data_IF_964106144638
#
_entry.id   IF_964106144638
#
_cell.length_a   1.000
_cell.length_b   1.000
_cell.length_c   1.000
_cell.angle_alpha   90.00
_cell.angle_beta   90.00
_cell.angle_gamma   90.00
#
_symmetry.space_group_name_H-M   'P 1'
#
loop_
_entity.id
_entity.type
_entity.pdbx_description
1 polymer ?
#
# COMPACT_ATOMS: atom_id res chain seq x y z
N UNK A 1 41.30 -30.21 21.85
CA UNK A 1 40.87 -29.08 22.79
C UNK A 1 40.77 -28.01 21.80
N UNK A 2 39.40 -27.85 20.93
CA UNK A 2 39.19 -26.63 20.65
C UNK A 2 38.49 -25.49 21.41
N UNK A 3 38.83 -24.11 21.74
CA UNK A 3 38.89 -22.68 21.85
C UNK A 3 37.47 -22.13 21.28
N UNK A 4 36.33 -22.08 21.73
CA UNK A 4 35.18 -20.87 21.10
C UNK A 4 36.07 -19.44 21.35
N UNK A 5 36.00 -19.03 20.45
CA UNK A 5 36.09 -17.42 20.16
C UNK A 5 34.49 -17.19 20.71
N UNK A 6 34.30 -16.19 21.59
CA UNK A 6 32.83 -15.50 22.00
C UNK A 6 33.34 -13.98 21.73
N UNK A 7 32.73 -13.58 20.37
CA UNK A 7 32.38 -12.31 20.25
C UNK A 7 31.66 -11.74 20.69
N UNK A 8 31.98 -10.25 21.83
CA UNK A 8 31.62 -9.32 22.41
C UNK A 8 31.11 -8.08 21.85
N UNK A 9 29.81 -8.01 21.17
CA UNK A 9 29.03 -6.98 20.53
C UNK A 9 28.50 -5.71 21.27
N UNK A 10 29.80 -4.57 21.27
CA UNK A 10 29.63 -3.86 22.36
C UNK A 10 28.29 -2.90 21.86
N UNK A 11 27.33 -2.76 22.26
CA UNK A 11 26.50 -1.69 22.00
C UNK A 11 26.36 -0.11 22.67
N UNK A 12 26.58 0.64 21.53
CA UNK A 12 26.73 2.24 22.63
C UNK A 12 25.11 2.37 22.17
N UNK A 13 24.86 2.81 23.67
CA UNK A 13 23.57 3.76 23.63
C UNK A 13 24.14 4.95 23.87
N UNK A 14 23.18 5.74 22.38
CA UNK A 14 23.30 7.33 22.03
C UNK A 14 21.90 7.61 22.69
N UNK A 15 21.76 7.93 23.87
CA UNK A 15 20.63 8.82 24.28
C UNK A 15 20.15 10.45 23.76
N UNK A 16 19.30 10.41 22.85
CA UNK A 16 18.27 11.26 22.31
C UNK A 16 17.61 11.50 22.99
N UNK A 17 16.97 12.39 23.75
CA UNK A 17 15.91 12.89 24.25
C UNK A 17 15.01 13.67 22.93
N UNK A 18 13.74 13.42 22.52
CA UNK A 18 12.89 13.76 21.55
C UNK A 18 12.13 12.90 21.45
N UNK A 19 11.11 13.68 21.42
CA UNK A 19 9.46 12.57 21.27
C UNK A 19 9.22 12.44 20.02
N UNK A 20 10.16 11.04 19.45
CA UNK A 20 9.86 10.96 18.00
C UNK A 20 9.31 9.28 18.35
N UNK A 21 8.22 8.82 17.61
CA UNK A 21 8.01 7.39 17.68
C UNK A 21 9.05 6.94 17.02
N UNK A 22 10.15 6.00 17.67
CA UNK A 22 11.02 5.05 16.78
C UNK A 22 10.33 3.67 16.64
N UNK A 23 10.07 3.63 14.75
CA UNK A 23 9.79 2.43 14.50
C UNK A 23 10.71 1.84 14.25
N UNK A 24 10.83 1.25 15.48
CA UNK A 24 11.84 -0.29 15.00
C UNK A 24 11.32 -1.51 14.19
N UNK A 25 11.81 -1.48 13.04
CA UNK A 25 12.17 -2.68 11.92
C UNK A 25 12.18 -3.95 12.78
N UNK A 26 11.49 -4.08 13.53
CA UNK A 26 11.95 -5.70 13.74
C UNK A 26 11.65 -6.58 12.13
N UNK A 27 12.76 -7.41 11.90
CA UNK A 27 12.54 -8.15 11.13
C UNK A 27 11.43 -9.14 10.92
N UNK A 28 10.02 -9.14 10.02
CA UNK A 28 8.84 -9.94 9.94
C UNK A 28 9.85 -11.80 9.94
N UNK A 29 9.76 -12.50 11.18
CA UNK A 29 9.75 -13.81 11.05
C UNK A 29 8.50 -13.70 10.07
N UNK A 30 8.20 -14.11 9.01
CA UNK A 30 7.66 -15.09 8.28
C UNK A 30 7.74 -16.71 8.50
N UNK A 31 6.35 -16.99 9.04
CA UNK A 31 6.53 -18.42 9.36
C UNK A 31 6.46 -19.32 7.72
N UNK A 32 7.74 -20.42 7.63
CA UNK A 32 7.94 -20.79 6.56
C UNK A 32 7.25 -21.65 5.47
N UNK A 33 5.82 -21.49 6.22
CA UNK A 33 4.99 -22.15 4.81
C UNK A 33 3.08 -21.11 4.52
N UNK A 34 3.24 -19.63 5.31
CA UNK A 34 1.69 -19.11 4.89
C UNK A 34 2.06 -18.34 4.08
N UNK A 35 1.71 -18.40 2.56
CA UNK A 35 1.37 -17.49 1.35
C UNK A 35 1.09 -16.14 2.14
N UNK A 36 -0.28 -15.87 2.60
CA UNK A 36 -1.25 -15.32 3.08
C UNK A 36 -0.96 -14.25 3.99
N UNK A 37 -1.20 -12.89 3.42
CA UNK A 37 -1.19 -11.96 4.51
C UNK A 37 -2.63 -10.94 4.29
N UNK A 38 -3.14 -10.47 5.49
CA UNK A 38 -4.04 -10.09 5.65
C UNK A 38 -3.56 -8.72 5.83
N UNK A 39 -3.90 -7.58 4.99
CA UNK A 39 -3.88 -5.68 5.42
C UNK A 39 -5.75 -5.05 5.45
N UNK A 40 -5.56 -4.40 6.68
CA UNK A 40 -7.02 -3.34 7.04
C UNK A 40 -6.49 -1.83 7.33
N UNK A 41 -7.53 -1.47 5.94
CA UNK A 41 -6.75 -0.14 6.08
C UNK A 41 -8.05 0.80 6.79
N UNK A 42 -7.97 1.65 8.32
CA UNK A 42 -9.15 1.55 8.58
C UNK A 42 -9.83 2.95 7.93
N UNK A 43 -8.69 4.04 7.53
CA UNK A 43 -9.18 5.10 6.78
C UNK A 43 -10.06 4.99 5.30
N UNK A 44 -9.65 3.56 4.11
CA UNK A 44 -10.54 3.68 3.53
C UNK A 44 -11.47 2.42 3.47
N UNK A 45 -11.29 2.03 5.12
CA UNK A 45 -12.53 0.59 5.43
C UNK A 45 -12.37 0.03 4.21
N UNK A 46 -11.31 -0.58 4.09
CA UNK A 46 -10.90 -1.57 3.17
C UNK A 46 -10.06 -2.83 3.42
N UNK A 47 -10.44 -4.05 3.79
CA UNK A 47 -9.43 -5.31 3.77
C UNK A 47 -8.77 -5.69 2.58
N UNK A 48 -7.85 -6.00 2.30
CA UNK A 48 -7.18 -6.45 1.43
C UNK A 48 -6.28 -7.35 2.03
N UNK A 49 -6.85 -9.11 0.87
CA UNK A 49 -5.63 -10.17 0.95
C UNK A 49 -4.46 -10.57 0.11
N UNK A 50 -3.87 -10.48 0.80
CA UNK A 50 -2.24 -11.03 0.09
C UNK A 50 -1.85 -12.80 -0.09
N UNK A 51 -1.50 -12.78 -1.46
CA UNK A 51 -1.20 -14.29 -1.54
C UNK A 51 0.78 -14.29 -2.06
N UNK A 52 1.62 -14.71 -1.56
CA UNK A 52 2.58 -14.64 -2.19
C UNK A 52 3.12 -12.79 -2.59
N UNK A 53 2.64 -11.99 -1.83
CA UNK A 53 2.88 -10.41 -2.04
C UNK A 53 2.29 -9.77 -3.14
N UNK A 54 1.72 -10.44 -3.92
CA UNK A 54 0.62 -9.94 -4.50
C UNK A 54 -1.22 -9.64 -4.11
N UNK A 55 -1.58 -8.67 -4.59
CA UNK A 55 -3.29 -8.58 -4.39
C UNK A 55 -4.03 -9.83 -4.68
N UNK A 56 -4.42 -10.36 -4.15
CA UNK A 56 -5.69 -11.64 -4.61
C UNK A 56 -7.18 -10.97 -4.32
N UNK A 57 -7.47 -10.63 -3.46
CA UNK A 57 -8.74 -9.80 -3.48
C UNK A 57 -9.00 -8.56 -2.46
N UNK A 58 -9.43 -7.88 -2.44
CA UNK A 58 -9.96 -6.59 -1.57
C UNK A 58 -11.56 -6.14 -1.25
N UNK A 59 -11.84 -6.40 -0.14
CA UNK A 59 -13.03 -6.25 0.32
C UNK A 59 -13.54 -4.76 1.17
N UNK A 60 -14.54 -4.20 0.83
CA UNK A 60 -15.05 -3.33 1.96
C UNK A 60 -15.36 -3.82 3.39
N UNK A 61 -14.70 -3.31 4.16
CA UNK A 61 -15.19 -3.74 5.92
C UNK A 61 -15.90 -2.59 6.82
N UNK A 62 -17.19 -2.46 7.51
CA UNK A 62 -17.25 -2.08 8.72
C UNK A 62 -16.10 -2.25 10.28
N UNK A 63 -15.92 -1.00 10.34
CA UNK A 63 -14.33 -0.89 11.64
C UNK A 63 -15.18 -0.25 13.00
N UNK A 64 -14.26 -0.37 13.57
CA UNK A 64 -14.35 0.35 14.53
C UNK A 64 -15.23 1.48 14.88
N UNK A 65 -15.87 2.21 16.11
CA UNK A 65 -16.31 3.27 15.76
C UNK A 65 -15.51 4.57 16.28
N UNK A 66 -15.46 5.66 16.36
CA UNK A 66 -15.01 6.71 17.27
C UNK A 66 -14.49 6.44 18.56
N UNK A 67 -15.70 6.02 19.46
CA UNK A 67 -15.22 6.10 20.85
C UNK A 67 -14.61 4.65 20.84
N UNK A 68 -14.72 3.36 19.72
CA UNK A 68 -14.51 2.06 19.88
C UNK A 68 -13.65 1.69 19.04
N UNK A 69 -12.42 2.64 18.37
CA UNK A 69 -11.56 2.20 17.36
C UNK A 69 -11.36 0.84 17.22
N UNK A 70 -11.02 0.05 15.93
CA UNK A 70 -10.53 -1.21 15.52
C UNK A 70 -8.73 -0.68 15.74
N UNK A 71 -8.19 -1.34 16.60
CA UNK A 71 -6.75 -1.22 16.99
C UNK A 71 -5.75 -1.31 15.88
N UNK A 72 -5.04 -0.70 15.66
CA UNK A 72 -3.87 -0.47 14.53
C UNK A 72 -2.86 -1.59 15.52
N UNK A 73 -1.98 -1.91 14.52
CA UNK A 73 -1.39 -2.65 14.95
C UNK A 73 -0.44 -4.06 14.05
N UNK A 74 0.15 -4.65 14.42
CA UNK A 74 0.68 -6.31 13.46
C UNK A 74 0.54 -7.56 14.26
N UNK A 75 -0.63 -8.26 13.92
CA UNK A 75 -0.88 -9.31 15.04
C UNK A 75 -1.17 -10.76 13.64
N UNK A 76 -1.61 -11.41 14.04
CA UNK A 76 -1.91 -12.72 13.60
C UNK A 76 -3.07 -13.30 13.88
N UNK A 77 -3.66 -13.80 13.00
CA UNK A 77 -4.96 -14.77 13.05
C UNK A 77 -4.57 -16.13 13.99
N UNK A 78 -5.29 -16.12 15.42
CA UNK A 78 -5.12 -16.83 16.08
C UNK A 78 -5.96 -18.19 16.86
N UNK A 79 -7.06 -17.79 16.45
CA UNK A 79 -8.26 -18.87 16.35
C UNK A 79 -9.51 -18.43 14.96
N UNK A 80 -10.30 -19.66 14.37
CA UNK A 80 -11.43 -19.43 14.28
C UNK A 80 -12.51 -20.13 14.38
N UNK A 81 -13.63 -19.85 14.10
CA UNK A 81 -14.79 -20.82 13.79
C UNK A 81 -15.81 -20.36 12.81
N UNK A 82 -16.69 -21.83 12.53
CA UNK A 82 -17.37 -21.88 11.45
C UNK A 82 -18.63 -21.73 12.63
N UNK A 83 -20.15 -20.75 11.76
CA UNK A 83 -21.12 -20.51 12.51
C UNK A 83 -20.86 -20.58 14.09
N UNK A 84 -20.18 -19.33 14.53
CA UNK A 84 -19.95 -18.72 16.02
C UNK A 84 -21.04 -18.07 16.19
N UNK A 85 -21.05 -18.74 17.81
CA UNK A 85 -22.33 -18.09 18.44
C UNK A 85 -21.65 -16.52 19.02
N UNK A 86 -23.02 -15.72 19.25
CA UNK A 86 -22.77 -14.46 19.70
C UNK A 86 -22.78 -14.44 20.94
N UNK A 87 -22.40 -13.53 21.88
CA UNK A 87 -22.38 -13.28 23.17
C UNK A 87 -22.52 -11.34 23.17
N UNK A 88 -23.58 -11.07 24.35
CA UNK A 88 -23.39 -9.50 23.85
C UNK A 88 -22.56 -9.29 25.02
N UNK A 89 -21.47 -8.50 24.75
CA UNK A 89 -20.31 -7.86 25.98
C UNK A 89 -20.97 -7.34 27.14
N UNK A 90 -22.43 -6.61 26.70
CA UNK A 90 -23.12 -5.82 27.50
C UNK A 90 -24.08 -6.79 28.84
N UNK A 91 -24.17 -8.20 28.12
CA UNK A 91 -25.12 -8.71 28.79
C UNK A 91 -25.12 -10.34 28.69
N UNK A 92 -23.88 -10.98 29.56
CA UNK A 92 -23.64 -12.06 29.23
C UNK A 92 -24.59 -13.47 28.95
N UNK A 93 -25.66 -12.74 29.56
CA UNK A 93 -26.71 -13.89 29.81
C UNK A 93 -27.43 -13.63 28.30
N UNK A 94 -27.37 -12.67 27.25
CA UNK A 94 -27.92 -12.28 26.00
C UNK A 94 -27.14 -13.09 25.00
N UNK A 95 -27.58 -14.67 24.19
CA UNK A 95 -26.73 -15.36 23.33
C UNK A 95 -27.49 -15.38 22.29
N UNK A 96 -27.01 -15.15 21.40
CA UNK A 96 -27.37 -15.55 19.37
C UNK A 96 -26.91 -16.56 18.88
N UNK A 97 -27.30 -17.50 18.66
CA UNK A 97 -27.29 -19.10 18.08
C UNK A 97 -26.62 -18.81 16.37
N UNK A 98 -25.88 -19.43 15.88
CA UNK A 98 -25.77 -19.53 14.18
C UNK A 98 -26.90 -18.94 13.73
N UNK A 99 -26.81 -18.34 12.49
CA UNK A 99 -27.65 -18.17 11.91
C UNK A 99 -28.16 -16.63 11.14
N UNK A 100 -29.17 -16.02 10.42
CA UNK A 100 -29.17 -14.73 9.94
C UNK A 100 -29.29 -13.77 11.14
N UNK A 101 -29.96 -14.04 11.69
CA UNK A 101 -29.83 -12.80 13.44
C UNK A 101 -28.60 -12.96 13.85
N UNK A 102 -27.33 -13.73 13.70
CA UNK A 102 -26.32 -13.65 14.40
C UNK A 102 -25.30 -12.54 13.82
N UNK A 103 -24.60 -11.44 14.81
CA UNK A 103 -24.15 -10.22 14.51
C UNK A 103 -22.93 -10.57 13.73
N UNK A 104 -22.08 -11.80 13.84
CA UNK A 104 -20.89 -12.46 13.57
C UNK A 104 -21.18 -12.96 12.36
N UNK A 105 -22.35 -12.96 11.62
CA UNK A 105 -22.44 -14.00 10.46
C UNK A 105 -22.04 -15.57 10.63
N UNK A 106 -21.41 -15.85 9.24
CA UNK A 106 -21.69 -17.65 9.58
C UNK A 106 -19.37 -17.56 10.27
N UNK A 107 -18.86 -16.61 9.77
CA UNK A 107 -17.42 -16.95 10.10
C UNK A 107 -16.97 -16.31 11.42
N UNK A 108 -16.02 -16.32 12.01
CA UNK A 108 -14.94 -15.56 13.07
C UNK A 108 -13.86 -15.90 12.63
N UNK A 109 -12.26 -14.85 12.89
CA UNK A 109 -11.09 -14.75 12.61
C UNK A 109 -10.85 -14.35 13.98
N UNK A 110 -10.39 -14.08 14.92
CA UNK A 110 -9.51 -13.82 16.23
C UNK A 110 -8.62 -13.46 15.58
N UNK A 111 -8.08 -12.23 16.15
CA UNK A 111 -6.61 -11.63 15.77
C UNK A 111 -6.07 -10.78 16.79
N UNK A 112 -6.94 -9.97 18.12
CA UNK A 112 -6.25 -9.67 19.33
C UNK A 112 -7.51 -9.52 20.13
N UNK A 113 -7.29 -10.46 21.17
CA UNK A 113 -7.99 -10.73 22.12
C UNK A 113 -9.57 -10.83 22.11
N UNK A 114 -10.17 -9.80 22.21
CA UNK A 114 -11.55 -10.10 22.21
C UNK A 114 -12.09 -9.43 20.68
N UNK A 115 -10.79 -9.13 20.26
CA UNK A 115 -10.95 -8.45 18.24
C UNK A 115 -11.48 -9.77 17.46
N UNK A 116 -12.15 -9.61 16.22
CA UNK A 116 -11.71 -10.15 15.02
C UNK A 116 -12.31 -10.08 13.94
N UNK A 117 -11.88 -10.53 12.98
CA UNK A 117 -12.71 -10.33 11.44
C UNK A 117 -13.95 -11.38 11.10
N UNK A 118 -14.83 -10.85 11.00
CA UNK A 118 -16.29 -11.66 10.85
C UNK A 118 -17.37 -11.37 9.92
N UNK A 119 -18.01 -11.97 9.62
CA UNK A 119 -19.17 -11.74 8.50
C UNK A 119 -20.41 -10.46 9.72
N UNK A 120 -21.66 -10.41 8.77
CA UNK A 120 -22.57 -9.52 9.58
C UNK A 120 -23.95 -9.59 9.11
N UNK A 121 -25.03 -9.72 9.94
CA UNK A 121 -26.45 -9.59 9.83
C UNK A 121 -27.09 -8.09 9.62
N UNK A 122 -25.87 -7.13 9.48
CA UNK A 122 -25.94 -6.17 9.14
C UNK A 122 -24.76 -5.30 7.78
N UNK A 123 -25.50 -5.87 6.65
CA UNK A 123 -24.80 -5.65 5.38
C UNK A 123 -24.37 -4.25 5.07
N UNK A 124 -25.35 -3.21 5.54
CA UNK A 124 -25.47 -2.32 5.38
C UNK A 124 -24.44 -1.40 6.01
N UNK A 125 -23.91 -1.68 7.15
CA UNK A 125 -23.08 -1.20 7.46
C UNK A 125 -21.34 -1.33 7.48
N UNK A 126 -21.20 -2.02 6.23
CA UNK A 126 -20.12 -2.21 5.41
C UNK A 126 -19.80 -0.95 4.86
N UNK A 127 -18.36 -0.30 4.60
CA UNK A 127 -18.23 0.39 4.50
C UNK A 127 -18.03 1.71 5.77
N UNK A 128 -18.53 1.69 7.06
CA UNK A 128 -18.82 2.54 8.42
C UNK A 128 -18.12 2.11 9.38
N UNK A 129 -17.74 3.18 10.26
CA UNK A 129 -17.41 3.09 11.51
C UNK A 129 -18.33 2.74 12.49
N UNK A 130 -18.87 2.02 12.83
CA UNK A 130 -20.05 1.48 13.87
C UNK A 130 -19.86 -0.19 14.52
N UNK A 131 -18.98 -0.98 14.37
CA UNK A 131 -18.19 -1.50 15.34
C UNK A 131 -17.86 -1.23 17.13
N UNK A 132 -17.69 -2.24 17.79
CA UNK A 132 -16.86 -2.39 18.95
C UNK A 132 -15.39 -2.92 18.69
N UNK A 133 -14.89 -2.24 17.86
CA UNK A 133 -13.55 -2.36 17.39
C UNK A 133 -13.48 -3.46 16.47
N UNK A 134 -13.90 -4.60 16.25
CA UNK A 134 -14.28 -5.83 15.03
C UNK A 134 -14.50 -4.97 13.71
N UNK A 135 -13.45 -5.96 12.87
CA UNK A 135 -14.07 -5.92 11.32
C UNK A 135 -15.15 -6.42 10.85
N UNK A 136 -16.00 -6.22 10.86
CA UNK A 136 -17.07 -6.86 9.85
C UNK A 136 -16.97 -7.00 8.37
N UNK A 137 -17.30 -7.97 7.92
CA UNK A 137 -17.37 -8.27 6.20
C UNK A 137 -18.94 -8.33 5.79
N UNK A 138 -18.97 -8.67 4.95
CA UNK A 138 -20.40 -8.91 4.01
C UNK A 138 -20.18 -10.69 4.02
N UNK A 139 -20.98 -11.94 4.55
CA UNK A 139 -20.89 -13.19 4.54
C UNK A 139 -19.55 -13.90 3.88
N UNK A 140 -20.27 -13.52 2.37
CA UNK A 140 -19.64 -14.35 1.49
C UNK A 140 -18.03 -13.83 1.48
N UNK A 141 -17.53 -12.41 1.50
CA UNK A 141 -15.99 -11.90 2.31
C UNK A 141 -15.46 -12.57 2.90
N UNK A 142 -16.54 -12.75 4.07
CA UNK A 142 -15.40 -13.42 5.17
C UNK A 142 -15.40 -14.90 5.45
N UNK A 143 -16.18 -15.65 4.09
CA UNK A 143 -16.48 -17.07 3.99
C UNK A 143 -15.02 -17.35 3.20
N UNK A 144 -14.83 -16.40 2.27
CA UNK A 144 -14.06 -16.53 0.99
C UNK A 144 -12.23 -15.97 2.03
N UNK A 145 -12.11 -15.11 2.88
CA UNK A 145 -11.12 -14.64 3.47
C UNK A 145 -10.76 -16.10 4.00
N UNK A 146 -11.83 -16.54 5.30
CA UNK A 146 -11.89 -17.80 6.03
C UNK A 146 -11.34 -18.87 5.34
N UNK A 147 -11.70 -19.22 4.16
CA UNK A 147 -11.69 -20.58 3.42
C UNK A 147 -9.86 -20.58 3.45
N UNK A 148 -9.62 -19.06 2.64
CA UNK A 148 -8.37 -19.02 2.12
C UNK A 148 -6.95 -19.29 3.22
N UNK A 149 -7.11 -18.64 4.13
CA UNK A 149 -6.08 -18.11 5.24
C UNK A 149 -6.78 -19.21 6.62
N UNK A 150 -4.99 -19.73 6.64
CA UNK A 150 -4.81 -21.04 7.92
C UNK A 150 -4.76 -19.66 9.30
N UNK A 151 -5.01 -20.32 10.53
CA UNK A 151 -4.37 -20.24 11.75
C UNK A 151 -2.64 -19.46 11.64
N UNK A 152 -2.20 -18.38 12.42
CA UNK A 152 -0.99 -17.91 11.94
C UNK A 152 -1.13 -16.67 11.16
N UNK A 153 -2.38 -16.37 9.92
CA UNK A 153 -1.84 -15.70 9.05
C UNK A 153 -1.57 -14.55 9.68
N UNK A 154 -0.77 -13.59 9.25
CA UNK A 154 0.02 -12.30 9.31
C UNK A 154 -1.46 -11.11 9.04
N UNK A 155 -1.66 -10.64 10.48
CA UNK A 155 -3.00 -9.10 9.99
C UNK A 155 -1.72 -7.77 10.68
N UNK A 156 -2.32 -7.11 9.00
CA UNK A 156 -1.70 -5.71 9.67
C UNK A 156 -2.66 -4.92 9.75
N UNK A 157 -2.94 -4.26 10.74
CA UNK A 157 -4.16 -2.92 10.79
C UNK A 157 -3.47 -1.38 10.82
N UNK A 158 -3.89 -0.47 9.80
CA UNK A 158 -3.38 0.53 9.35
C UNK A 158 -4.44 1.61 9.58
N UNK A 159 -4.18 3.18 9.39
CA UNK A 159 -4.82 4.23 9.37
C UNK A 159 -4.00 5.15 8.43
N UNK A 160 -4.45 5.31 7.50
CA UNK A 160 -3.30 5.68 6.11
C UNK A 160 -4.81 6.50 5.59
N UNK A 161 -4.66 7.79 5.15
CA UNK A 161 -5.44 8.76 4.81
C UNK A 161 -5.31 8.90 3.28
N UNK A 162 -3.96 8.45 2.43
CA UNK A 162 -3.41 9.25 1.88
C UNK A 162 -2.87 7.67 0.51
N UNK A 163 -3.86 6.94 -0.38
CA UNK A 163 -3.30 6.01 -0.51
C UNK A 163 -3.42 5.99 -2.67
N UNK A 164 -2.64 4.43 -3.14
CA UNK A 164 -2.89 4.57 -4.35
C UNK A 164 -3.95 3.19 -4.06
N UNK A 165 -4.93 3.04 -5.09
CA UNK A 165 -5.69 2.35 -5.05
C UNK A 165 -5.74 1.59 -6.64
N UNK A 166 -5.34 0.18 -6.73
CA UNK A 166 -5.45 -0.25 -7.70
C UNK A 166 -6.75 -1.22 -8.16
N UNK A 167 -7.09 -1.25 -9.63
CA UNK A 167 -8.28 -2.56 -9.79
C UNK A 167 -7.37 -3.69 -10.69
N UNK A 168 -8.09 -4.20 -11.07
CA UNK A 168 -8.54 -5.69 -11.69
C UNK A 168 -7.34 -5.12 -12.80
N UNK A 169 -7.70 -4.27 -13.62
CA UNK A 169 -7.15 -3.36 -14.90
C UNK A 169 -5.61 -2.76 -14.39
N UNK A 170 -5.40 -3.04 -13.54
CA UNK A 170 -4.19 -2.38 -13.07
C UNK A 170 -4.22 -0.73 -13.52
N UNK A 171 -5.53 -0.09 -13.06
CA UNK A 171 -5.57 1.21 -13.59
C UNK A 171 -5.73 1.95 -11.92
N UNK A 172 -4.98 2.65 -11.49
CA UNK A 172 -4.87 3.34 -10.22
C UNK A 172 -5.26 4.60 -9.82
N UNK A 173 -5.72 4.91 -8.84
CA UNK A 173 -6.15 5.64 -8.28
C UNK A 173 -5.59 6.25 -6.95
N UNK A 174 -5.45 7.77 -6.42
CA UNK A 174 -5.25 8.35 -5.58
C UNK A 174 -6.42 8.30 -4.88
N UNK A 175 -6.75 7.98 -3.36
CA UNK A 175 -7.39 8.02 -2.03
C UNK A 175 -7.04 8.90 -1.57
N UNK A 176 -7.83 9.33 -1.06
CA UNK A 176 -7.39 10.85 0.35
C UNK A 176 -8.96 10.97 1.17
N UNK A 177 -8.58 9.83 2.04
CA UNK A 177 -10.11 10.27 2.83
C UNK A 177 -10.30 10.52 3.66
N UNK A 178 -11.82 10.99 4.30
CA UNK A 178 -11.77 11.64 5.57
C UNK A 178 -10.84 11.07 6.83
N UNK A 179 -10.60 12.17 7.74
CA UNK A 179 -9.78 11.63 9.26
C UNK A 179 -11.32 11.47 9.82
N UNK A 180 -11.87 10.51 9.88
CA UNK A 180 -12.93 9.76 10.47
C UNK A 180 -12.77 9.47 12.30
N UNK A 181 -11.41 9.17 12.58
CA UNK A 181 -10.98 9.06 13.91
C UNK A 181 -10.22 10.68 14.31
N UNK A 182 -10.22 11.50 13.77
CA UNK A 182 -9.40 12.60 13.87
C UNK A 182 -8.26 12.40 14.24
N UNK A 183 -7.62 11.58 13.92
CA UNK A 183 -6.11 11.54 14.16
C UNK A 183 -5.12 11.77 13.42
N UNK A 184 -5.42 11.89 12.34
CA UNK A 184 -4.00 12.23 10.92
C UNK A 184 -4.79 13.56 10.44
N UNK A 185 -4.76 14.55 10.95
CA UNK A 185 -5.17 15.69 10.46
C UNK A 185 -3.74 16.29 9.31
N UNK A 186 -4.60 16.31 8.13
CA UNK A 186 -3.59 15.99 6.58
C UNK A 186 -3.45 18.12 6.30
N UNK A 187 -2.64 18.78 6.01
CA UNK A 187 -2.58 19.99 5.12
C UNK A 187 -2.37 19.10 3.94
N UNK A 188 -2.87 19.92 2.83
CA UNK A 188 -2.47 20.49 1.42
C UNK A 188 -0.66 19.43 1.21
N UNK A 189 0.13 20.68 1.63
CA UNK A 189 1.26 19.51 1.39
C UNK A 189 2.07 18.85 2.04
N UNK A 190 1.26 17.79 3.21
CA UNK A 190 1.62 17.06 3.56
C UNK A 190 0.80 16.01 2.49
N UNK A 191 -0.11 15.97 2.13
CA UNK A 191 -0.83 14.86 1.03
C UNK A 191 0.23 15.16 -0.48
N UNK A 192 0.53 16.51 -0.41
CA UNK A 192 1.56 16.49 -1.92
C UNK A 192 3.06 15.76 -1.25
N UNK A 193 3.15 15.91 -0.46
CA UNK A 193 4.67 15.38 -0.07
C UNK A 193 4.72 13.64 -0.20
N UNK A 194 3.18 13.00 0.43
CA UNK A 194 2.97 11.73 0.71
C UNK A 194 3.09 11.28 -0.83
N UNK A 195 2.12 12.10 -2.06
CA UNK A 195 2.39 11.59 -3.16
C UNK A 195 3.21 12.07 -3.99
N UNK A 196 4.56 12.57 -3.51
CA UNK A 196 5.69 12.40 -3.80
C UNK A 196 6.82 11.45 -3.28
N UNK A 197 6.47 11.01 -2.56
CA UNK A 197 6.90 9.58 -1.46
C UNK A 197 6.17 8.15 -2.53
N UNK A 198 4.69 8.49 -2.80
CA UNK A 198 4.30 7.65 -3.67
C UNK A 198 5.01 7.28 -4.97
N UNK A 199 5.19 8.59 -5.37
CA UNK A 199 5.93 8.50 -7.02
C UNK A 199 5.22 9.06 -7.74
N UNK A 200 4.41 9.76 -7.36
CA UNK A 200 3.14 9.88 -8.80
C UNK A 200 2.17 11.54 -8.65
N UNK A 201 3.01 12.44 -7.80
CA UNK A 201 2.60 13.85 -7.20
C UNK A 201 2.53 14.62 -9.09
N UNK A 202 3.17 14.11 -10.00
CA UNK A 202 3.18 15.01 -11.31
C UNK A 202 2.03 14.46 -11.83
N UNK A 203 1.41 13.42 -11.54
CA UNK A 203 -0.37 12.94 -12.03
C UNK A 203 -1.39 13.50 -11.79
N UNK A 204 -1.15 13.96 -10.41
CA UNK A 204 -2.40 14.67 -9.98
C UNK A 204 -2.25 15.98 -9.68
N UNK A 205 -3.56 16.46 -10.02
CA UNK A 205 -3.28 18.31 -10.04
C UNK A 205 -3.58 18.62 -8.80
N UNK A 206 -3.17 20.11 -8.19
CA UNK A 206 -2.98 20.70 -7.04
C UNK A 206 -4.19 20.70 -7.01
N UNK A 207 -5.11 21.66 -7.90
CA UNK A 207 -6.69 21.63 -7.41
C UNK A 207 -7.24 20.76 -6.98
N UNK A 208 -6.97 19.43 -7.32
CA UNK A 208 -8.01 18.02 -6.84
C UNK A 208 -7.21 17.63 -5.42
N UNK A 209 -5.98 18.08 -5.47
CA UNK A 209 -5.19 18.42 -3.83
C UNK A 209 -5.89 18.65 -3.16
N UNK A 210 -6.26 20.08 -3.38
CA UNK A 210 -6.82 20.90 -2.52
C UNK A 210 -8.28 20.88 -2.34
N UNK A 211 -9.15 20.61 -2.79
CA UNK A 211 -10.43 20.30 -2.58
C UNK A 211 -10.48 18.91 -2.06
N UNK A 212 -9.71 18.13 -2.30
CA UNK A 212 -9.86 16.70 -1.07
C UNK A 212 -9.17 16.94 0.25
N UNK A 213 -8.73 17.99 0.53
CA UNK A 213 -8.08 18.21 2.28
C UNK A 213 -8.22 17.43 3.32
N UNK A 214 -9.99 17.62 2.77
CA UNK A 214 -11.16 17.64 4.13
C UNK A 214 -11.17 15.75 4.01
N UNK A 215 -10.86 15.26 3.07
CA UNK A 215 -10.96 13.78 2.24
C UNK A 215 -12.32 14.18 1.99
N UNK A 216 -12.07 12.70 0.64
CA UNK A 216 -13.49 12.27 0.15
C UNK A 216 -13.10 10.88 -0.27
N UNK A 217 -14.16 10.63 -0.73
CA UNK A 217 -14.40 8.99 -0.96
C UNK A 217 -14.29 8.46 -2.23
N UNK A 218 -14.40 9.47 -3.53
CA UNK A 218 -14.16 9.59 -4.71
C UNK A 218 -12.74 10.20 -4.81
N UNK A 219 -12.18 8.61 -6.19
CA UNK A 219 -10.41 8.87 -5.71
C UNK A 219 -10.09 9.45 -7.02
N UNK A 220 -8.82 9.94 -7.21
CA UNK A 220 -8.43 10.23 -8.10
C UNK A 220 -7.80 9.57 -9.62
N UNK A 221 -8.28 9.39 -10.00
CA UNK A 221 -8.22 8.24 -11.24
C UNK A 221 -6.19 8.73 -11.66
N UNK A 222 -5.24 8.33 -11.89
CA UNK A 222 -4.03 8.07 -12.39
C UNK A 222 -4.13 8.07 -14.36
N UNK A 223 -4.48 6.49 -14.29
CA UNK A 223 -4.31 5.75 -15.21
C UNK A 223 -3.52 4.40 -14.73
N UNK A 224 -2.53 4.06 -15.49
CA UNK A 224 -1.78 2.37 -15.20
C UNK A 224 -0.57 2.96 -14.40
N UNK A 225 0.23 2.63 -13.59
CA UNK A 225 1.12 2.98 -12.41
C UNK A 225 1.92 1.89 -12.01
N UNK A 226 3.21 1.73 -12.36
CA UNK A 226 4.01 0.27 -12.43
C UNK A 226 5.02 0.80 -11.67
N UNK A 227 5.43 -0.45 -10.36
CA UNK A 227 6.97 -0.37 -10.09
C UNK A 227 7.92 -0.39 -10.71
N UNK A 228 9.41 0.41 -10.40
CA UNK A 228 10.08 0.57 -11.35
C UNK A 228 11.09 -0.58 -10.74
N UNK A 229 12.12 -0.71 -11.27
CA UNK A 229 14.10 -1.44 -11.54
C UNK A 229 14.75 -0.79 -12.14
N UNK A 230 16.20 -1.02 -11.91
CA UNK A 230 16.62 -0.45 -12.94
C UNK A 230 18.06 -0.71 -12.66
N UNK A 231 18.65 -1.69 -13.65
CA UNK A 231 19.88 -2.73 -13.22
C UNK A 231 19.59 -3.03 -11.68
N UNK A 232 18.60 -3.80 -11.67
CA UNK A 232 18.50 -4.62 -10.23
C UNK A 232 18.22 -4.02 -9.37
N UNK A 233 18.13 -2.51 -8.94
CA UNK A 233 17.57 -1.70 -8.24
C UNK A 233 16.37 -0.85 -8.07
N UNK A 234 15.41 -1.77 -6.88
CA UNK A 234 14.44 -0.64 -6.71
C UNK A 234 14.44 0.33 -6.30
N UNK A 235 13.66 1.65 -7.63
CA UNK A 235 13.39 2.45 -7.41
C UNK A 235 12.08 3.18 -6.62
N UNK A 236 11.90 4.20 -6.00
CA UNK A 236 10.76 4.76 -5.58
C UNK A 236 9.90 5.24 -6.34
N UNK A 237 10.36 5.94 -8.15
CA UNK A 237 9.46 6.44 -8.94
C UNK A 237 8.74 5.32 -9.48
N UNK A 238 7.88 5.63 -10.15
CA UNK A 238 7.16 5.11 -11.48
C UNK A 238 7.24 5.37 -12.80
N UNK A 239 6.53 4.42 -13.50
CA UNK A 239 6.34 4.19 -14.38
C UNK A 239 5.06 4.83 -15.11
N UNK A 240 4.24 5.07 -15.45
CA UNK A 240 3.17 5.90 -15.60
C UNK A 240 3.10 5.55 -16.69
N UNK A 241 1.29 5.37 -17.16
CA UNK A 241 0.67 5.67 -18.50
C UNK A 241 -0.82 6.45 -18.13
N UNK A 242 -1.10 7.69 -18.12
CA UNK A 242 -1.33 8.88 -18.50
C UNK A 242 -2.30 9.56 -19.73
N UNK A 243 -3.88 9.49 -20.15
CA UNK A 243 -3.90 9.68 -21.12
C UNK A 243 -3.79 9.69 -22.35
N UNK A 244 -3.02 8.13 -23.03
CA UNK A 244 -2.84 7.26 -23.55
C UNK A 244 -1.19 7.73 -24.11
N UNK A 245 -0.55 8.50 -23.00
CA UNK A 245 1.21 9.09 -23.21
C UNK A 245 1.67 8.19 -21.92
N UNK A 246 2.94 7.32 -22.19
CA UNK A 246 3.76 6.91 -21.24
C UNK A 246 4.79 7.62 -20.74
N UNK A 247 5.12 7.70 -19.52
CA UNK A 247 6.28 8.52 -18.83
C UNK A 247 7.53 7.68 -18.06
N UNK A 248 8.34 7.63 -18.56
CA UNK A 248 9.15 7.63 -17.53
C UNK A 248 10.27 8.62 -17.04
N UNK A 249 10.84 8.65 -15.26
CA UNK A 249 11.74 9.44 -14.68
C UNK A 249 12.68 9.93 -15.21
N UNK A 250 12.91 10.76 -15.95
CA UNK A 250 14.03 11.19 -16.79
C UNK A 250 15.51 11.67 -15.76
N UNK A 251 15.37 11.94 -14.94
CA UNK A 251 15.97 12.45 -13.65
C UNK A 251 16.67 11.28 -12.66
N UNK A 252 15.59 10.35 -12.32
CA UNK A 252 15.95 9.38 -11.23
C UNK A 252 16.61 8.28 -12.34
N UNK A 253 16.47 8.16 -13.90
CA UNK A 253 17.04 7.15 -14.58
C UNK A 253 19.11 7.81 -15.18
N UNK A 254 18.82 8.93 -14.94
CA UNK A 254 20.04 9.87 -14.92
C UNK A 254 20.93 9.86 -14.37
N UNK A 255 20.65 10.07 -13.06
CA UNK A 255 21.24 9.79 -11.70
C UNK A 255 21.56 8.39 -11.37
N UNK A 256 20.88 7.43 -11.84
CA UNK A 256 21.28 5.80 -11.34
C UNK A 256 22.47 5.53 -12.52
N UNK A 257 22.03 5.89 -13.57
CA UNK A 257 23.06 5.74 -14.67
C UNK A 257 24.57 6.50 -14.78
N UNK A 258 24.70 7.81 -13.40
CA UNK A 258 25.62 8.31 -13.89
C UNK A 258 26.10 9.71 -14.63
N UNK A 259 24.42 9.39 -15.60
CA UNK A 259 24.91 10.56 -16.88
C UNK A 259 24.46 11.78 -16.48
N UNK A 260 25.46 12.90 -17.30
CA UNK A 260 25.14 14.48 -16.99
C UNK A 260 23.42 14.33 -18.65
N UNK A 261 22.67 15.36 -18.01
CA UNK A 261 21.37 15.32 -18.27
C UNK A 261 21.33 16.48 -18.29
N UNK A 262 21.03 17.39 -19.56
CA UNK A 262 20.03 18.60 -20.01
C UNK A 262 19.09 18.76 -20.16
N UNK A 263 18.23 20.16 -19.67
CA UNK A 263 16.92 20.24 -20.24
C UNK A 263 17.00 21.46 -21.05
N UNK A 264 16.54 21.63 -22.44
CA UNK A 264 16.30 22.60 -22.76
C UNK A 264 14.69 22.90 -22.94
N UNK A 265 14.15 24.30 -21.87
CA UNK A 265 12.79 24.78 -21.90
C UNK A 265 11.96 25.11 -22.82
N UNK A 266 12.96 25.96 -23.67
CA UNK A 266 12.50 26.35 -25.16
C UNK A 266 12.11 25.86 -25.96
N UNK A 267 12.43 24.54 -26.64
CA UNK A 267 12.60 23.30 -27.46
C UNK A 267 12.04 21.99 -27.02
N UNK A 268 11.63 21.99 -25.77
CA UNK A 268 11.09 20.76 -24.50
C UNK A 268 12.04 19.56 -24.87
N UNK A 269 13.23 19.93 -25.12
CA UNK A 269 14.22 18.34 -25.60
C UNK A 269 15.30 18.33 -24.04
N UNK A 270 15.40 16.90 -23.88
CA UNK A 270 16.22 16.56 -23.25
C UNK A 270 17.60 16.39 -24.17
N UNK A 271 18.81 16.35 -23.27
CA UNK A 271 19.87 16.36 -23.98
C UNK A 271 20.66 15.55 -22.80
N UNK A 272 21.44 14.01 -23.10
CA UNK A 272 22.54 13.83 -22.76
C UNK A 272 23.50 13.22 -23.47
N UNK A 273 24.70 12.17 -23.16
CA UNK A 273 25.94 12.39 -23.83
C UNK A 273 25.61 11.34 -24.98
N UNK A 274 24.50 10.85 -24.75
CA UNK A 274 23.99 9.78 -25.95
C UNK A 274 23.20 10.02 -27.12
N UNK A 275 22.57 11.29 -26.58
CA UNK A 275 21.46 12.10 -27.86
C UNK A 275 20.55 12.84 -26.89
N UNK A 276 19.21 13.25 -27.88
CA UNK A 276 18.61 13.88 -27.56
C UNK A 276 17.00 13.84 -27.84
N UNK A 277 16.13 13.91 -26.47
CA UNK A 277 14.62 13.79 -27.46
C UNK A 277 13.65 14.25 -26.73
N UNK A 278 12.19 14.36 -27.01
CA UNK A 278 11.53 15.04 -26.68
C UNK A 278 11.33 14.63 -24.94
N UNK A 279 11.07 15.86 -23.94
CA UNK A 279 10.76 15.11 -22.69
C UNK A 279 9.52 16.14 -22.34
N UNK A 280 9.03 15.88 -21.08
CA UNK A 280 7.86 16.34 -20.46
C UNK A 280 8.50 17.34 -19.07
N UNK A 281 8.07 18.38 -18.70
CA UNK A 281 8.28 18.47 -17.89
C UNK A 281 6.82 19.02 -16.90
N UNK A 282 6.95 18.30 -15.59
CA UNK A 282 5.29 18.17 -15.16
C UNK A 282 5.59 18.34 -13.56
N UNK A 283 5.28 19.66 -13.36
CA UNK A 283 5.73 19.75 -11.38
C UNK A 283 7.03 19.97 -11.19
N UNK A 284 7.88 20.49 -12.47
CA UNK A 284 9.57 20.59 -11.95
C UNK A 284 10.41 19.18 -12.44
N UNK A 285 9.65 18.17 -12.93
CA UNK A 285 9.82 16.87 -12.72
C UNK A 285 9.59 16.49 -14.48
N UNK A 286 10.85 16.03 -14.61
CA UNK A 286 11.37 15.71 -16.22
C UNK A 286 10.99 14.31 -16.56
N UNK A 287 10.05 14.03 -17.43
CA UNK A 287 9.85 12.43 -18.09
C UNK A 287 10.09 13.14 -19.52
N UNK A 288 9.78 11.39 -19.98
CA UNK A 288 10.48 11.04 -21.32
C UNK A 288 9.37 10.18 -21.63
N UNK A 289 9.28 9.60 -22.90
CA UNK A 289 8.59 8.49 -23.30
C UNK A 289 9.42 7.51 -23.19
N UNK A 290 8.81 6.01 -23.17
CA UNK A 290 10.01 5.05 -23.21
C UNK A 290 10.78 4.61 -24.54
N UNK A 291 9.71 5.18 -26.00
CA UNK A 291 10.53 4.84 -26.86
C UNK A 291 11.82 5.64 -27.32
N UNK A 292 11.94 6.70 -26.39
CA UNK A 292 13.16 7.23 -26.37
C UNK A 292 14.51 6.89 -25.82
N UNK A 293 14.18 5.57 -24.45
CA UNK A 293 15.05 5.60 -23.72
C UNK A 293 16.49 5.01 -24.59
N UNK A 294 16.93 4.15 -25.48
CA UNK A 294 17.83 3.72 -26.02
C UNK A 294 18.68 4.66 -26.52
N UNK A 295 17.76 6.31 -26.99
CA UNK A 295 18.24 7.13 -27.62
C UNK A 295 19.27 8.24 -26.45
N UNK A 296 18.40 8.06 -24.97
CA UNK A 296 18.64 8.84 -24.13
C UNK A 296 19.96 8.58 -23.24
N UNK A 297 19.59 7.40 -23.01
CA UNK A 297 20.29 6.82 -21.96
C UNK A 297 21.15 5.42 -21.95
N UNK A 298 20.84 4.64 -23.45
CA UNK A 298 21.32 3.78 -23.82
C UNK A 298 20.96 2.59 -22.82
N UNK A 299 19.67 2.15 -23.15
CA UNK A 299 19.08 1.24 -21.97
C UNK A 299 17.50 0.88 -22.87
N UNK A 300 17.21 -0.23 -22.42
CA UNK A 300 15.94 -0.80 -22.75
C UNK A 300 15.05 -0.75 -21.92
N UNK A 301 13.65 -0.81 -21.71
CA UNK A 301 12.45 -1.10 -20.86
C UNK A 301 11.51 -2.31 -21.40
N UNK A 302 10.68 -2.91 -20.07
CA UNK A 302 9.82 -3.45 -20.32
C UNK A 302 9.08 -3.60 -19.09
N UNK A 303 7.71 -4.13 -19.25
CA UNK A 303 6.72 -4.91 -17.98
C UNK A 303 7.46 -6.32 -18.00
N UNK A 304 7.24 -7.09 -17.10
CA UNK A 304 7.47 -8.21 -16.64
C UNK A 304 6.16 -8.92 -15.87
N UNK A 305 6.33 -10.39 -16.06
CA UNK A 305 5.05 -11.02 -15.91
C UNK A 305 4.40 -10.52 -14.59
N UNK A 306 5.09 -9.38 -13.57
CA UNK A 306 4.36 -8.96 -12.08
C UNK A 306 4.12 -7.98 -12.00
N UNK A 307 4.07 -6.88 -13.35
CA UNK A 307 3.60 -5.61 -13.94
C UNK A 307 4.84 -4.87 -12.79
N UNK A 308 5.92 -5.33 -13.11
CA UNK A 308 7.43 -4.10 -12.87
C UNK A 308 7.85 -3.66 -14.22
N UNK A 309 8.26 -2.44 -14.34
CA UNK A 309 8.92 -2.25 -15.34
C UNK A 309 10.33 -2.01 -15.25
N UNK A 310 11.33 -2.89 -15.93
CA UNK A 310 12.35 -3.36 -16.10
C UNK A 310 13.11 -2.54 -16.72
N UNK A 311 14.33 -1.81 -16.09
CA UNK A 311 15.23 -1.30 -16.95
C UNK A 311 16.28 -1.95 -17.13
N UNK A 312 17.11 -1.93 -18.06
CA UNK A 312 18.15 -2.82 -17.93
C UNK A 312 19.09 -1.71 -19.12
N UNK A 313 20.70 -1.82 -19.09
CA UNK A 313 21.83 -1.56 -19.97
C UNK A 313 21.40 -2.06 -21.28
N UNK A 314 21.81 -1.47 -22.36
CA UNK A 314 22.07 -2.25 -23.94
C UNK A 314 23.13 -3.07 -23.81
N UNK A 315 23.04 -4.28 -23.81
CA UNK A 315 24.47 -5.36 -23.80
C UNK A 315 25.21 -4.45 -25.33
N UNK A 316 26.19 -4.01 -24.79
CA UNK A 316 27.67 -3.99 -26.38
C UNK A 316 27.81 -5.14 -26.37
N UNK A 317 27.88 -5.81 -27.71
CA UNK A 317 28.40 -7.05 -28.40
C UNK A 317 29.88 -6.95 -27.67
N UNK A 318 30.24 -7.82 -27.33
CA UNK A 318 31.46 -7.95 -27.19
C UNK A 318 32.54 -7.93 -28.26
N UNK A 319 32.92 -7.37 -28.81
CA UNK A 319 33.66 -7.80 -29.90
C UNK A 319 34.97 -8.28 -29.90
#
# INVERSE_FOLDING_TARGET
MLTKLVSLALFILVMFNGNGVAFSASSEQVEPNNPYKVTINLASTTLTLFMDGKKLYEFPVAVGSVATPTPCGRFKIFDKEINPEWQDPKDLKKVVQSGPDNPLGYRWMAFYGAYGMHGTNAPWAIGNYVSNGCVRMHNADAETVYDLVPVGTPVQIYYERVTLESDSDNNVSVGIYPDSYGVQPLSELDIKNKLVDLGVYAFVSDDEIADRVGGSWENIPIGKVYPMEINDLWVNSKYVEQNGTAYLPAQVIANILKLKMEWDGATGMLKTPYGSAPGYNIKDRLFFNPADAETLFHVTGKLNDKNVYIIKNVEVPAK
#
